data_IF_724484386837
#
_entry.id   IF_724484386837
#
_cell.length_a   1.000
_cell.length_b   1.000
_cell.length_c   1.000
_cell.angle_alpha   90.00
_cell.angle_beta   90.00
_cell.angle_gamma   90.00
#
_symmetry.space_group_name_H-M   'P 1'
#
loop_
_entity.id
_entity.type
_entity.pdbx_description
1 polymer ?
#
# COMPACT_ATOMS: atom_id res chain seq x y z
N UNK A 1 31.52 -13.86 -26.63
CA UNK A 1 30.54 -14.36 -25.66
C UNK A 1 30.31 -14.30 -24.12
N UNK A 2 30.12 -13.31 -23.42
CA UNK A 2 29.58 -12.97 -21.89
C UNK A 2 28.02 -12.97 -22.01
N UNK A 3 27.44 -13.99 -21.76
CA UNK A 3 26.10 -13.92 -20.96
C UNK A 3 25.71 -13.12 -20.02
N UNK A 4 24.89 -11.94 -19.93
CA UNK A 4 24.31 -11.28 -19.04
C UNK A 4 24.20 -12.09 -18.01
N UNK A 5 24.60 -11.14 -16.70
CA UNK A 5 24.40 -12.02 -15.58
C UNK A 5 23.13 -11.78 -15.20
N UNK A 6 21.73 -13.21 -15.54
CA UNK A 6 20.98 -13.05 -14.95
C UNK A 6 20.55 -12.76 -13.80
N UNK A 7 21.34 -13.12 -13.13
CA UNK A 7 21.01 -12.94 -11.43
C UNK A 7 21.13 -11.53 -11.22
N UNK A 8 21.66 -10.25 -12.22
CA UNK A 8 21.53 -9.17 -11.36
C UNK A 8 20.54 -8.26 -11.59
N UNK A 9 20.24 -8.62 -13.39
CA UNK A 9 18.31 -8.18 -13.77
C UNK A 9 17.65 -8.63 -12.62
N UNK A 10 17.81 -9.77 -12.33
CA UNK A 10 16.76 -10.47 -11.42
C UNK A 10 16.28 -10.59 -10.59
N UNK A 11 17.68 -9.37 -9.50
CA UNK A 11 17.44 -8.83 -8.44
C UNK A 11 17.01 -7.34 -8.69
N UNK A 12 17.39 -6.90 -9.26
CA UNK A 12 17.03 -5.53 -9.58
C UNK A 12 15.27 -5.57 -10.10
N UNK A 13 15.01 -6.08 -10.58
CA UNK A 13 13.50 -6.60 -10.87
C UNK A 13 12.67 -6.63 -9.18
N UNK A 14 13.49 -7.80 -8.70
CA UNK A 14 12.96 -7.96 -7.35
C UNK A 14 12.55 -6.72 -6.81
N UNK A 15 13.78 -5.97 -6.44
CA UNK A 15 14.07 -4.72 -5.81
C UNK A 15 12.87 -3.60 -6.45
N UNK A 16 12.81 -3.99 -7.68
CA UNK A 16 11.87 -2.56 -8.03
C UNK A 16 10.58 -2.83 -8.00
N UNK A 17 10.04 -4.48 -7.91
CA UNK A 17 8.90 -5.00 -7.53
C UNK A 17 8.40 -4.35 -6.13
N UNK A 18 9.31 -5.01 -5.39
CA UNK A 18 8.83 -4.60 -4.04
C UNK A 18 8.86 -2.67 -3.63
N UNK A 19 9.53 -2.29 -4.21
CA UNK A 19 9.38 -0.30 -4.43
C UNK A 19 8.11 -0.29 -4.95
N UNK A 20 7.33 -0.79 -6.23
CA UNK A 20 5.93 -0.50 -6.82
C UNK A 20 4.94 -1.45 -5.68
N UNK A 21 5.13 -2.20 -5.57
CA UNK A 21 4.23 -2.88 -4.47
C UNK A 21 4.08 -1.89 -3.10
N UNK A 22 5.01 -1.37 -2.69
CA UNK A 22 5.30 -0.45 -1.49
C UNK A 22 4.64 0.31 -1.48
N UNK A 23 4.57 1.44 -2.50
CA UNK A 23 4.03 2.82 -3.04
C UNK A 23 2.67 1.94 -3.19
N UNK A 24 2.34 1.20 -3.83
CA UNK A 24 0.43 1.31 -3.94
C UNK A 24 -0.20 0.63 -2.67
N UNK A 25 0.32 -0.18 -2.31
CA UNK A 25 0.03 -0.60 -1.18
C UNK A 25 -0.42 0.70 0.03
N UNK A 26 1.08 1.08 0.22
CA UNK A 26 0.68 3.38 1.11
C UNK A 26 -0.71 3.58 0.29
N UNK A 27 -0.51 3.70 -1.26
CA UNK A 27 -1.67 4.54 -1.08
C UNK A 27 -3.50 3.64 -1.27
N UNK A 28 -3.44 2.66 -1.26
CA UNK A 28 -4.51 2.04 -1.13
C UNK A 28 -4.88 1.99 0.48
N UNK A 29 -3.78 1.97 1.50
CA UNK A 29 -4.11 2.45 2.74
C UNK A 29 -4.61 4.28 3.07
N UNK A 30 -4.14 4.82 2.10
CA UNK A 30 -4.01 6.10 2.43
C UNK A 30 -5.70 6.24 2.00
N UNK A 31 -6.25 5.90 0.55
CA UNK A 31 -7.37 6.01 -0.11
C UNK A 31 -8.23 5.72 1.01
N UNK A 32 -8.34 4.35 1.52
CA UNK A 32 -9.20 3.61 2.23
C UNK A 32 -9.43 4.52 4.07
N UNK A 33 -8.29 5.25 4.03
CA UNK A 33 -8.45 5.87 5.17
C UNK A 33 -9.43 7.02 4.80
N UNK A 34 -8.85 8.05 3.67
CA UNK A 34 -9.67 8.74 3.24
C UNK A 34 -11.31 8.99 2.97
N UNK A 35 -12.05 8.02 2.97
CA UNK A 35 -12.85 7.70 1.84
C UNK A 35 -13.57 7.05 3.07
N UNK A 36 -13.03 6.72 3.96
CA UNK A 36 -13.82 5.79 5.07
C UNK A 36 -13.83 7.24 6.53
N UNK A 37 -13.18 7.97 6.44
CA UNK A 37 -13.00 9.46 6.93
C UNK A 37 -14.11 10.21 6.41
N UNK A 38 -14.09 10.52 4.86
CA UNK A 38 -15.27 11.01 4.80
C UNK A 38 -16.47 10.82 4.67
N UNK A 39 -17.27 9.30 4.69
CA UNK A 39 -18.20 8.82 4.29
C UNK A 39 -18.21 8.36 6.14
N UNK A 40 -17.62 9.04 7.25
CA UNK A 40 -18.34 8.78 8.71
C UNK A 40 -18.22 7.11 8.95
N UNK A 41 -17.22 6.42 8.29
CA UNK A 41 -16.85 4.84 8.60
C UNK A 41 -15.64 4.56 9.01
N UNK A 42 -15.50 3.69 10.47
CA UNK A 42 -14.59 3.71 10.77
C UNK A 42 -13.30 3.02 10.17
N UNK A 43 -12.35 3.55 9.83
CA UNK A 43 -11.34 2.98 9.46
C UNK A 43 -10.63 2.14 10.49
N UNK A 44 -9.88 0.40 9.96
CA UNK A 44 -9.78 -0.27 10.90
C UNK A 44 -7.97 -0.23 10.91
N UNK A 45 -7.95 0.59 11.83
CA UNK A 45 -6.06 0.63 12.25
C UNK A 45 -5.10 -0.31 12.26
N UNK A 46 -5.89 -1.66 12.09
CA UNK A 46 -5.11 -2.75 11.58
C UNK A 46 -4.79 -3.02 10.17
N UNK A 47 -5.29 -1.94 9.48
CA UNK A 47 -4.76 -2.31 7.88
C UNK A 47 -3.39 -1.44 7.89
N UNK A 48 -2.40 -0.26 8.73
CA UNK A 48 -1.68 0.73 8.42
C UNK A 48 -0.40 -0.97 9.57
N UNK A 49 -1.04 -1.25 10.61
CA UNK A 49 0.07 -2.53 11.01
C UNK A 49 0.35 -3.95 9.97
N UNK A 50 -0.68 -4.57 9.36
CA UNK A 50 -0.25 -5.17 8.39
C UNK A 50 0.44 -5.15 7.65
N UNK A 51 0.39 -3.72 6.99
CA UNK A 51 1.21 -3.23 5.71
C UNK A 51 2.56 -3.14 6.11
N UNK A 52 2.55 -2.64 7.40
CA UNK A 52 4.24 -2.71 8.32
C UNK A 52 4.90 -3.51 8.84
N UNK A 53 3.99 -4.54 8.90
CA UNK A 53 4.66 -5.93 9.18
C UNK A 53 5.52 -6.20 7.76
N UNK A 54 4.87 -6.68 7.08
CA UNK A 54 5.01 -6.87 5.68
C UNK A 54 6.01 -5.70 5.15
N UNK A 55 6.02 -5.08 5.01
CA UNK A 55 6.89 -3.86 4.28
C UNK A 55 8.01 -4.11 5.67
N UNK A 56 8.43 -4.41 6.85
CA UNK A 56 9.41 -4.88 7.64
C UNK A 56 10.12 -6.55 7.41
N UNK A 57 9.21 -7.55 6.72
CA UNK A 57 9.46 -8.82 6.53
C UNK A 57 10.23 -8.24 4.99
N UNK A 58 9.80 -7.47 4.47
CA UNK A 58 10.49 -7.15 2.76
C UNK A 58 11.74 -6.47 3.18
N UNK A 59 12.43 -6.44 4.46
CA UNK A 59 13.42 -5.00 4.93
C UNK A 59 13.11 -3.94 4.30
N UNK A 60 12.02 -3.66 4.65
CA UNK A 60 11.78 -1.58 4.11
C UNK A 60 11.54 -1.15 5.45
N UNK A 61 12.48 0.46 5.00
CA UNK A 61 12.32 1.08 6.11
C UNK A 61 10.82 1.69 6.49
N UNK A 62 10.37 1.07 7.74
CA UNK A 62 9.24 1.21 8.49
C UNK A 62 8.84 2.63 8.43
N UNK A 63 10.03 3.25 9.15
CA UNK A 63 9.68 4.86 9.66
C UNK A 63 9.63 5.82 8.06
N UNK A 64 10.48 5.41 6.73
CA UNK A 64 10.00 5.75 5.81
C UNK A 64 8.74 5.66 5.34
N UNK A 65 8.17 4.31 5.47
CA UNK A 65 6.84 3.87 4.98
C UNK A 65 5.82 4.58 5.68
N UNK A 66 5.97 5.23 6.81
CA UNK A 66 4.92 5.39 7.98
C UNK A 66 4.76 7.21 7.49
N UNK A 67 5.79 7.42 7.44
CA UNK A 67 5.95 8.96 6.84
C UNK A 67 5.34 9.31 5.54
N UNK A 68 5.64 8.32 4.36
CA UNK A 68 4.83 8.23 3.30
C UNK A 68 3.19 7.76 2.89
N UNK A 69 3.00 7.08 4.08
CA UNK A 69 1.55 7.15 4.57
C UNK A 69 0.64 8.45 4.67
N UNK A 70 1.45 9.01 5.86
CA UNK A 70 0.93 10.35 6.19
C UNK A 70 1.18 11.60 5.24
N UNK A 71 2.11 11.64 4.64
CA UNK A 71 2.34 12.20 3.46
C UNK A 71 1.32 12.55 2.08
N UNK A 72 1.06 11.05 1.91
CA UNK A 72 -0.04 10.59 0.97
C UNK A 72 -0.92 11.04 0.96
N UNK A 73 -1.68 10.63 2.11
CA UNK A 73 -2.86 11.00 3.33
C UNK A 73 -3.21 12.26 2.50
N UNK A 74 -2.58 13.30 3.41
CA UNK A 74 -2.47 14.46 3.31
C UNK A 74 -2.52 15.17 1.68
N UNK A 75 -1.97 14.62 1.09
CA UNK A 75 -1.81 15.27 -0.63
C UNK A 75 -3.51 14.45 -1.29
N UNK A 76 -3.83 13.24 -0.66
CA UNK A 76 -5.01 12.77 -1.49
C UNK A 76 -6.43 13.40 -0.79
N UNK A 77 -6.30 13.83 0.97
CA UNK A 77 -7.11 14.28 1.24
C UNK A 77 -7.54 15.76 0.78
N UNK A 78 -6.38 16.51 0.55
CA UNK A 78 -6.84 17.81 -0.40
C UNK A 78 -7.33 17.70 -2.05
N UNK A 79 -7.09 16.50 -2.22
CA UNK A 79 -7.17 16.51 -3.96
C UNK A 79 -8.69 15.37 -3.65
N UNK A 80 -9.21 14.78 -2.66
CA UNK A 80 -10.48 14.36 -3.58
C UNK A 80 -11.78 14.94 -2.19
N UNK A 81 -11.34 16.04 -1.57
CA UNK A 81 -12.21 17.14 -0.78
C UNK A 81 -12.95 15.95 0.62
N UNK A 82 -13.69 16.41 0.93
CA UNK A 82 -14.79 16.18 1.98
C UNK A 82 -16.10 15.85 1.99
N UNK A 83 -16.40 15.50 0.54
CA UNK A 83 -17.60 14.42 0.54
C UNK A 83 -17.43 13.21 0.17
N UNK A 84 -18.63 12.66 0.98
CA UNK A 84 -18.86 10.77 0.47
C UNK A 84 -20.07 10.95 -0.49
N UNK A 85 -19.51 10.50 -1.64
CA UNK A 85 -20.34 10.21 -2.75
C UNK A 85 -20.58 8.65 -2.82
N UNK A 86 -21.69 8.43 -3.64
CA UNK A 86 -22.19 7.04 -4.10
C UNK A 86 -21.11 5.96 -4.48
N UNK A 87 -20.31 5.96 -5.21
CA UNK A 87 -19.39 5.87 -5.68
C UNK A 87 -17.81 5.54 -4.51
N UNK A 88 -18.01 5.78 -3.65
CA UNK A 88 -17.30 6.22 -2.42
C UNK A 88 -16.93 4.85 -1.86
N UNK A 89 -18.22 4.29 -1.48
CA UNK A 89 -18.29 3.32 -0.62
C UNK A 89 -18.40 2.02 -1.27
N UNK A 90 -18.53 1.74 -3.09
CA UNK A 90 -17.78 1.06 -3.60
C UNK A 90 -16.56 0.66 -3.72
N UNK A 91 -15.99 2.01 -3.95
CA UNK A 91 -14.19 2.35 -4.21
C UNK A 91 -13.70 1.87 -3.00
N UNK A 92 -14.04 2.24 -1.46
CA UNK A 92 -13.94 1.38 -0.38
C UNK A 92 -13.93 0.08 -0.26
N UNK A 93 -14.77 -0.92 -0.54
CA UNK A 93 -14.82 -1.96 -0.90
C UNK A 93 -13.52 -2.77 -2.31
N UNK A 94 -14.13 -2.02 -2.97
CA UNK A 94 -12.64 -2.74 -3.87
C UNK A 94 -11.21 -2.68 -3.44
N UNK A 95 -11.04 -1.13 -2.59
CA UNK A 95 -9.78 -0.99 -1.85
C UNK A 95 -9.02 -2.22 -1.09
N UNK A 96 -10.41 -2.62 -0.11
CA UNK A 96 -10.02 -3.28 0.96
C UNK A 96 -10.09 -4.41 0.75
N UNK A 97 -10.88 -4.90 -0.44
CA UNK A 97 -10.56 -6.51 -1.36
C UNK A 97 -9.25 -6.68 -1.85
N UNK A 98 -8.80 -5.60 -2.37
CA UNK A 98 -7.45 -5.44 -2.88
C UNK A 98 -6.17 -5.72 -2.05
N UNK A 99 -6.28 -4.63 -1.17
CA UNK A 99 -5.68 -4.23 0.07
C UNK A 99 -5.35 -5.61 0.42
N UNK A 100 -6.32 -7.25 0.58
CA UNK A 100 -6.45 -8.18 1.49
C UNK A 100 -5.44 -9.16 0.76
N UNK A 101 -5.68 -9.17 -0.58
CA UNK A 101 -5.38 -10.22 -1.32
C UNK A 101 -3.70 -9.56 -1.62
N UNK A 102 -3.46 -8.38 -1.58
CA UNK A 102 -2.22 -7.99 -1.44
C UNK A 102 -1.13 -7.85 -0.50
N UNK A 103 -1.57 -8.14 0.60
CA UNK A 103 -1.43 -8.38 1.90
C UNK A 103 -0.48 -9.84 2.11
N UNK A 104 -1.81 -10.87 1.56
CA UNK A 104 -1.86 -12.38 1.61
C UNK A 104 -0.69 -12.89 1.03
N UNK A 105 -0.49 -12.26 -0.58
CA UNK A 105 0.59 -12.39 -1.32
C UNK A 105 1.93 -12.19 -0.70
N UNK A 106 1.88 -10.80 -0.08
CA UNK A 106 3.23 -10.57 0.43
C UNK A 106 3.49 -11.20 1.35
N UNK A 107 2.91 -11.87 2.58
CA UNK A 107 3.16 -12.26 3.60
C UNK A 107 3.66 -13.73 2.90
N UNK A 108 3.48 -14.40 2.00
CA UNK A 108 3.26 -15.45 1.33
C UNK A 108 5.17 -15.46 1.09
N UNK A 109 5.51 -13.89 0.05
CA UNK A 109 6.77 -13.75 -0.08
C UNK A 109 8.51 -14.22 1.30
N UNK A 110 7.27 -13.56 2.29
CA UNK A 110 8.27 -13.01 2.81
C UNK A 110 8.95 -14.67 3.79
N UNK A 111 8.26 -15.79 3.54
CA UNK A 111 8.61 -17.27 4.27
C UNK A 111 9.27 -17.79 3.54
#
# INVERSE_FOLDING_TARGET
LMLPNFSLIEKAKAAELKKMTQFVMIQTVSRMRIISENCGINFDEKYSEDLIEVLSGLNVDVGEARRNIDLNYKADKFRFGDECKKDSLKALKFFNDYYKNTIKEMRALIK
#
